data_IF_327959777475
#
_entry.id   IF_327959777475
#
_cell.length_a   1.000
_cell.length_b   1.000
_cell.length_c   1.000
_cell.angle_alpha   90.00
_cell.angle_beta   90.00
_cell.angle_gamma   90.00
#
_symmetry.space_group_name_H-M   'P 1'
#
loop_
_entity.id
_entity.type
_entity.pdbx_description
1 polymer ?
#
# COMPACT_ATOMS: atom_id res chain seq x y z
N UNK A 1 -10.48 33.56 -30.86
CA UNK A 1 -9.40 32.94 -30.10
C UNK A 1 -8.91 33.57 -28.49
N UNK A 2 -9.13 34.37 -27.97
CA UNK A 2 -9.49 34.75 -26.38
C UNK A 2 -9.83 33.13 -25.47
N UNK A 3 -11.13 32.99 -26.23
CA UNK A 3 -12.41 32.39 -25.70
C UNK A 3 -11.78 30.77 -25.68
N UNK A 4 -11.10 29.94 -26.27
CA UNK A 4 -11.40 28.61 -25.54
C UNK A 4 -9.87 28.32 -24.67
N UNK A 5 -8.84 29.28 -24.50
CA UNK A 5 -7.71 29.14 -23.27
C UNK A 5 -8.41 29.88 -22.32
N UNK A 6 -8.51 30.96 -22.21
CA UNK A 6 -9.94 31.60 -21.12
C UNK A 6 -10.58 30.42 -20.35
N UNK A 7 -11.26 29.67 -21.13
CA UNK A 7 -12.59 29.27 -20.97
C UNK A 7 -11.96 27.40 -20.44
N UNK A 8 -10.73 27.06 -20.43
CA UNK A 8 -10.33 26.18 -20.26
C UNK A 8 -8.88 25.70 -19.53
N UNK A 9 -8.36 27.65 -19.33
CA UNK A 9 -7.18 26.96 -18.10
C UNK A 9 -7.65 27.08 -16.74
N UNK A 10 -8.72 26.95 -16.49
CA UNK A 10 -9.84 26.99 -15.12
C UNK A 10 -9.72 25.63 -14.67
N UNK A 11 -9.19 24.96 -15.64
CA UNK A 11 -9.67 22.91 -15.66
C UNK A 11 -8.08 22.53 -15.50
N UNK A 12 -7.03 23.02 -16.13
CA UNK A 12 -5.49 22.98 -16.36
C UNK A 12 -5.22 22.81 -14.89
N UNK A 13 -5.09 23.51 -13.75
CA UNK A 13 -4.75 23.23 -12.31
C UNK A 13 -5.51 22.41 -11.62
N UNK A 14 -6.17 22.27 -11.50
CA UNK A 14 -7.02 20.98 -10.89
C UNK A 14 -6.74 19.97 -11.51
N UNK A 15 -6.76 19.68 -12.40
CA UNK A 15 -5.92 18.53 -13.41
C UNK A 15 -4.49 18.08 -12.97
N UNK A 16 -4.17 19.17 -12.62
CA UNK A 16 -2.36 19.03 -13.05
C UNK A 16 -2.07 18.93 -10.99
N UNK A 17 -3.05 18.92 -10.21
CA UNK A 17 -3.21 18.73 -8.91
C UNK A 17 -3.93 17.27 -8.63
N UNK A 18 -4.55 16.92 -9.56
CA UNK A 18 -5.60 15.58 -9.00
C UNK A 18 -4.70 14.75 -8.55
N UNK A 19 -3.09 13.51 -8.95
CA UNK A 19 -2.23 13.18 -8.53
C UNK A 19 -2.01 13.13 -7.25
N UNK A 20 -1.63 14.42 -6.98
CA UNK A 20 -1.19 15.24 -5.35
C UNK A 20 -2.53 15.22 -4.71
N UNK A 21 -3.91 15.67 -4.98
CA UNK A 21 -5.07 15.45 -4.18
C UNK A 21 -5.25 13.89 -4.08
N UNK A 22 -5.20 13.13 -4.98
CA UNK A 22 -5.44 11.84 -4.74
C UNK A 22 -4.24 11.25 -3.71
N UNK A 23 -3.14 11.52 -3.38
CA UNK A 23 -1.89 11.03 -2.79
C UNK A 23 -2.24 11.52 -1.20
N UNK A 24 -2.99 12.79 -0.91
CA UNK A 24 -3.08 13.28 0.13
C UNK A 24 -4.38 12.67 0.73
N UNK A 25 -5.16 12.40 0.40
CA UNK A 25 -6.52 11.49 0.37
C UNK A 25 -6.36 10.38 0.80
N UNK A 26 -5.36 9.64 -0.13
CA UNK A 26 -4.89 8.00 0.70
C UNK A 26 -4.13 8.60 2.19
N UNK A 27 -3.30 9.40 2.53
CA UNK A 27 -2.65 9.49 3.37
C UNK A 27 -3.31 10.01 4.67
N UNK A 28 -4.29 10.94 3.91
CA UNK A 28 -5.38 11.28 5.54
C UNK A 28 -6.28 9.49 5.96
N UNK A 29 -6.17 8.69 4.77
CA UNK A 29 -7.14 7.39 5.27
C UNK A 29 -6.62 6.41 5.81
N UNK A 30 -5.13 6.69 5.60
CA UNK A 30 -3.75 5.64 6.37
C UNK A 30 -4.01 5.81 7.95
N UNK A 31 -3.85 7.48 7.85
CA UNK A 31 -3.38 7.90 8.92
C UNK A 31 -4.82 7.98 9.97
N UNK A 32 -6.11 7.71 9.66
CA UNK A 32 -7.47 7.50 10.43
C UNK A 32 -7.41 6.35 10.43
N UNK A 33 -6.81 5.50 9.79
CA UNK A 33 -6.47 3.93 9.85
C UNK A 33 -5.69 4.03 11.23
N UNK A 34 -4.67 4.36 11.25
CA UNK A 34 -3.51 4.19 11.91
C UNK A 34 -4.03 4.44 13.56
N UNK A 35 -4.73 5.49 14.34
CA UNK A 35 -5.26 6.34 15.11
C UNK A 35 -5.84 4.94 16.28
N UNK A 36 -6.47 3.97 15.08
CA UNK A 36 -7.88 2.41 15.57
C UNK A 36 -7.31 1.47 14.80
N UNK A 37 -6.04 1.02 14.90
CA UNK A 37 -5.95 0.27 14.06
C UNK A 37 -5.72 -0.71 14.75
N UNK A 38 -4.80 -1.25 16.32
CA UNK A 38 -4.70 -2.02 17.07
C UNK A 38 -6.08 -2.15 18.42
N UNK A 39 -5.77 -2.97 18.80
CA UNK A 39 -6.51 -3.29 19.90
C UNK A 39 -5.21 -3.26 21.15
N UNK A 40 -6.40 -3.17 22.11
CA UNK A 40 -4.92 -2.27 23.84
C UNK A 40 -4.97 -4.18 24.04
N UNK A 41 -5.73 -4.81 24.38
CA UNK A 41 -5.87 -6.35 24.82
C UNK A 41 -4.40 -7.13 24.34
N UNK A 42 -4.20 -7.10 22.91
CA UNK A 42 -3.27 -8.02 22.23
C UNK A 42 -1.38 -7.56 22.53
N UNK A 43 -1.58 -5.78 23.20
CA UNK A 43 -0.38 -5.85 23.69
C UNK A 43 0.03 -6.06 25.31
N UNK A 44 -0.57 -6.67 26.06
CA UNK A 44 -0.21 -6.75 27.55
C UNK A 44 1.16 -7.53 27.41
N UNK A 45 2.37 -7.72 28.91
CA UNK A 45 3.14 -7.80 28.52
C UNK A 45 3.28 -9.90 28.36
N UNK A 46 2.43 -10.19 28.98
CA UNK A 46 2.40 -11.52 28.34
C UNK A 46 2.48 -12.05 26.57
N UNK A 47 1.91 -10.92 26.24
CA UNK A 47 1.79 -11.05 24.35
C UNK A 47 3.28 -10.41 23.90
N UNK A 48 4.00 -9.57 24.51
CA UNK A 48 5.00 -8.83 24.09
C UNK A 48 6.16 -10.19 24.25
N UNK A 49 6.23 -10.91 25.47
CA UNK A 49 7.40 -12.11 25.29
C UNK A 49 6.79 -12.98 24.66
N UNK A 50 5.20 -13.09 24.52
CA UNK A 50 5.44 -14.84 23.24
C UNK A 50 5.60 -14.21 22.05
N UNK A 51 6.04 -12.64 21.55
CA UNK A 51 5.87 -12.37 20.40
C UNK A 51 6.90 -11.71 20.15
N UNK A 52 8.32 -11.75 20.99
CA UNK A 52 9.43 -11.07 21.14
C UNK A 52 9.97 -10.89 20.15
N UNK A 53 9.94 -11.70 19.08
CA UNK A 53 10.74 -11.68 17.64
C UNK A 53 9.71 -11.84 16.68
N UNK A 54 10.11 -11.60 15.59
CA UNK A 54 9.95 -12.03 14.34
C UNK A 54 9.44 -14.06 14.13
N UNK A 55 10.35 -14.17 14.35
CA UNK A 55 10.47 -15.91 14.10
C UNK A 55 9.46 -16.31 14.74
N UNK A 56 8.94 -15.74 16.35
CA UNK A 56 8.24 -16.50 16.90
C UNK A 56 6.44 -16.14 16.73
N UNK A 57 6.31 -14.99 15.62
CA UNK A 57 5.05 -14.53 14.46
C UNK A 57 5.23 -15.64 13.43
N UNK A 58 6.19 -15.98 12.90
CA UNK A 58 5.79 -16.68 11.56
C UNK A 58 5.40 -17.95 12.26
N UNK A 59 6.34 -18.39 12.68
CA UNK A 59 6.14 -20.31 13.25
C UNK A 59 4.53 -20.39 13.52
N UNK A 60 4.01 -19.27 14.86
CA UNK A 60 2.75 -19.16 15.01
C UNK A 60 1.96 -19.09 13.96
N UNK A 61 2.56 -17.90 13.21
CA UNK A 61 1.38 -18.21 11.81
C UNK A 61 1.19 -18.96 10.58
N UNK A 62 2.57 -19.66 10.43
CA UNK A 62 2.29 -21.11 9.99
C UNK A 62 1.59 -22.17 10.39
N UNK A 63 1.47 -22.48 11.98
CA UNK A 63 0.21 -23.33 12.85
C UNK A 63 -0.93 -22.48 12.34
N UNK A 64 -1.21 -21.34 12.33
CA UNK A 64 -2.50 -20.85 12.19
C UNK A 64 -3.32 -21.16 10.69
N UNK A 65 -2.52 -20.80 9.65
CA UNK A 65 -2.78 -21.28 8.45
C UNK A 65 -3.08 -22.50 8.29
N UNK A 66 -1.94 -23.42 8.90
CA UNK A 66 -2.36 -24.78 7.86
C UNK A 66 -3.85 -25.29 8.67
N UNK A 67 -3.64 -25.53 10.22
CA UNK A 67 -4.72 -25.32 11.25
C UNK A 67 -6.53 -24.34 10.63
N UNK A 68 -6.35 -23.65 10.40
CA UNK A 68 -7.56 -22.48 10.16
C UNK A 68 -8.03 -22.05 11.03
N UNK A 69 -6.71 -21.96 12.35
CA UNK A 69 -7.14 -20.79 13.36
C UNK A 69 -7.77 -19.54 13.30
N UNK A 70 -8.35 -18.69 12.88
CA UNK A 70 -8.56 -16.99 13.07
C UNK A 70 -8.32 -16.91 14.16
N UNK A 71 -8.90 -17.22 15.36
CA UNK A 71 -8.32 -16.48 16.35
C UNK A 71 -7.00 -16.51 16.29
N UNK A 72 -6.08 -17.33 16.67
CA UNK A 72 -4.72 -17.27 16.32
C UNK A 72 -4.11 -16.12 15.47
N UNK A 73 -4.73 -16.48 14.06
CA UNK A 73 -4.45 -15.29 13.03
C UNK A 73 -5.30 -13.68 13.75
N UNK A 74 -5.90 -13.60 14.19
CA UNK A 74 -6.37 -12.31 14.70
C UNK A 74 -4.98 -11.89 15.79
N UNK A 75 -4.96 -12.82 16.76
CA UNK A 75 -4.06 -12.75 18.02
C UNK A 75 -2.87 -11.66 17.32
N UNK A 76 -2.44 -12.71 16.33
CA UNK A 76 -0.88 -12.27 15.83
C UNK A 76 -0.50 -10.97 14.90
N UNK A 77 -1.82 -10.76 14.40
CA UNK A 77 -2.17 -9.34 13.82
C UNK A 77 -2.64 -7.91 14.75
N UNK A 78 -3.50 -8.43 16.10
CA UNK A 78 -3.34 -7.71 17.24
C UNK A 78 -4.47 -6.45 16.67
N UNK A 79 -5.31 -6.41 15.62
CA UNK A 79 -5.65 -5.68 15.51
C UNK A 79 -7.23 -5.78 15.47
N UNK A 80 -7.71 -4.50 15.50
CA UNK A 80 -9.22 -3.96 16.03
C UNK A 80 -10.15 -4.68 14.71
N UNK A 81 -9.92 -5.20 13.58
CA UNK A 81 -11.21 -5.65 12.80
C UNK A 81 -9.57 -6.57 11.97
N UNK A 82 -9.58 -7.58 12.53
CA UNK A 82 -8.08 -8.74 11.55
C UNK A 82 -8.80 -9.35 10.50
N UNK A 83 -7.80 -9.78 9.69
CA UNK A 83 -8.34 -10.22 8.39
C UNK A 83 -7.92 -11.59 8.01
N UNK A 84 -8.95 -12.13 7.86
CA UNK A 84 -8.57 -13.95 7.57
C UNK A 84 -7.83 -13.92 6.31
N UNK A 85 -6.74 -14.92 6.70
CA UNK A 85 -5.92 -15.50 5.30
C UNK A 85 -6.12 -16.88 5.20
N UNK A 86 -7.44 -17.37 5.79
CA UNK A 86 -7.93 -19.00 5.42
C UNK A 86 -7.04 -19.61 5.84
N UNK A 87 -7.19 -21.29 5.28
CA UNK A 87 -6.88 -22.50 6.30
C UNK A 87 -5.83 -22.77 4.53
N UNK A 88 -4.77 -23.12 4.68
CA UNK A 88 -3.65 -24.12 3.62
C UNK A 88 -3.07 -24.85 4.34
N UNK A 89 -3.96 -26.56 4.65
CA UNK A 89 -3.17 -27.34 5.28
C UNK A 89 -1.64 -27.86 5.11
N UNK A 90 -1.16 -27.36 3.63
CA UNK A 90 -0.09 -27.65 3.25
C UNK A 90 0.53 -26.48 2.97
N UNK A 91 0.01 -25.37 3.83
CA UNK A 91 1.24 -24.09 4.07
C UNK A 91 2.56 -24.07 4.54
N UNK A 92 3.41 -24.04 3.86
CA UNK A 92 4.82 -23.77 5.02
C UNK A 92 5.38 -22.87 4.73
N UNK A 93 6.24 -21.99 5.90
CA UNK A 93 7.49 -20.90 5.53
C UNK A 93 8.74 -21.42 4.76
N UNK A 94 9.09 -21.14 4.08
CA UNK A 94 10.26 -21.38 2.94
C UNK A 94 11.15 -20.34 2.87
N UNK A 95 11.53 -19.07 3.19
CA UNK A 95 12.22 -18.19 3.04
C UNK A 95 11.90 -16.65 3.56
N UNK A 96 12.90 -16.05 4.45
CA UNK A 96 12.90 -14.67 4.31
C UNK A 96 12.81 -14.27 3.48
N UNK A 97 12.52 -13.04 2.98
CA UNK A 97 12.44 -12.43 1.74
C UNK A 97 13.57 -11.17 1.58
N UNK A 98 13.12 -9.80 2.86
CA UNK A 98 14.02 -9.16 3.06
C UNK A 98 13.55 -8.03 3.81
N UNK A 99 14.25 -6.98 4.07
CA UNK A 99 13.53 -6.30 5.56
C UNK A 99 13.29 -4.92 5.16
N UNK A 100 12.17 -4.01 5.33
CA UNK A 100 12.40 -3.06 4.20
C UNK A 100 12.05 -2.11 5.62
N UNK A 101 12.26 -0.81 5.68
CA UNK A 101 11.44 0.08 6.65
C UNK A 101 10.89 -0.68 8.07
N UNK A 102 11.40 -1.42 8.62
CA UNK A 102 10.93 -2.20 10.02
C UNK A 102 9.92 -3.36 9.65
N UNK A 103 9.69 -3.28 8.49
CA UNK A 103 8.77 -5.02 7.96
C UNK A 103 9.79 -6.01 7.29
N UNK A 104 9.49 -7.04 7.69
CA UNK A 104 9.81 -8.40 7.76
C UNK A 104 9.34 -9.52 6.84
N UNK A 105 9.74 -9.31 5.44
CA UNK A 105 8.86 -10.21 4.54
C UNK A 105 9.40 -11.60 4.66
N UNK A 106 8.41 -12.56 4.91
CA UNK A 106 8.28 -13.83 4.65
C UNK A 106 7.34 -14.38 3.11
N UNK A 107 8.23 -15.11 2.63
CA UNK A 107 7.69 -16.09 1.27
C UNK A 107 6.94 -17.17 2.67
N UNK A 108 5.91 -17.57 2.19
CA UNK A 108 5.17 -19.25 1.97
C UNK A 108 4.39 -19.53 1.06
N UNK A 109 4.28 -21.13 1.05
CA UNK A 109 4.56 -21.63 0.03
C UNK A 109 3.02 -22.70 0.39
N UNK A 110 1.84 -22.26 -0.55
CA UNK A 110 1.17 -23.55 -0.31
C UNK A 110 1.29 -24.90 -1.49
N UNK A 111 1.50 -25.69 -0.95
CA UNK A 111 1.96 -26.82 -1.70
C UNK A 111 0.84 -27.30 -2.51
N UNK A 112 -0.67 -27.16 -2.13
CA UNK A 112 -1.49 -27.85 -2.63
C UNK A 112 -2.21 -27.15 -3.50
N UNK A 113 -2.35 -25.41 -3.50
CA UNK A 113 -2.46 -24.88 -4.55
C UNK A 113 -1.21 -24.53 -5.66
N UNK A 114 -0.23 -24.74 -5.37
CA UNK A 114 1.12 -24.30 -6.21
C UNK A 114 1.23 -22.99 -5.90
N UNK A 115 1.21 -22.10 -5.00
CA UNK A 115 0.59 -20.50 -5.04
C UNK A 115 1.99 -20.14 -3.69
N UNK A 116 2.34 -19.21 -4.19
CA UNK A 116 3.40 -18.27 -3.28
C UNK A 116 1.99 -16.74 -2.40
N UNK A 117 2.66 -16.77 -1.49
CA UNK A 117 2.13 -16.34 -0.49
C UNK A 117 3.03 -15.31 0.42
N UNK A 118 3.23 -13.69 0.24
CA UNK A 118 4.40 -13.14 1.11
C UNK A 118 3.47 -12.26 2.57
N UNK A 119 3.84 -12.29 3.27
CA UNK A 119 3.09 -12.33 5.02
C UNK A 119 5.04 -11.47 5.71
N UNK A 120 4.02 -10.50 5.83
CA UNK A 120 5.07 -9.44 6.75
C UNK A 120 5.05 -9.23 7.90
N UNK A 121 5.77 -9.01 8.85
CA UNK A 121 5.72 -8.63 10.26
C UNK A 121 6.19 -7.39 10.57
N UNK A 122 6.20 -6.54 11.60
CA UNK A 122 6.86 -5.32 12.15
C UNK A 122 6.53 -5.33 13.81
N UNK A 123 7.54 -4.33 14.28
CA UNK A 123 7.28 -4.39 16.12
C UNK A 123 6.59 -3.27 15.91
N UNK A 124 5.54 -3.12 17.15
CA UNK A 124 4.43 -2.35 17.68
C UNK A 124 4.76 -2.36 19.05
N UNK A 125 4.87 -1.26 19.37
CA UNK A 125 4.46 -1.16 21.15
C UNK A 125 5.39 -2.27 21.79
N UNK A 126 6.43 -2.50 21.61
CA UNK A 126 7.40 -3.87 21.96
C UNK A 126 7.01 -5.21 21.43
N UNK A 127 5.94 -5.41 20.61
CA UNK A 127 5.59 -6.70 20.51
C UNK A 127 5.77 -6.88 18.59
N UNK A 128 6.32 -7.55 18.12
CA UNK A 128 5.98 -8.56 17.00
C UNK A 128 4.36 -8.83 16.25
N UNK A 129 3.95 -7.94 15.37
CA UNK A 129 2.60 -8.48 14.43
C UNK A 129 2.52 -8.63 13.29
N UNK A 130 1.77 -9.14 12.61
CA UNK A 130 1.30 -9.84 11.38
C UNK A 130 0.72 -8.47 11.34
N UNK A 131 1.21 -7.81 9.42
CA UNK A 131 0.53 -6.82 9.25
C UNK A 131 0.18 -7.15 7.75
N UNK A 132 -1.11 -7.07 7.76
CA UNK A 132 -1.69 -7.38 6.12
C UNK A 132 -1.15 -6.18 5.69
N UNK A 133 -1.69 -6.42 4.33
CA UNK A 133 -1.47 -5.09 2.81
C UNK A 133 -2.75 -4.31 3.27
N UNK A 134 -2.52 -3.61 3.72
CA UNK A 134 -3.58 -2.64 4.16
C UNK A 134 -3.07 -0.67 3.70
N UNK A 135 -3.91 0.15 3.75
CA UNK A 135 -3.44 1.59 3.57
C UNK A 135 -2.98 2.05 5.21
N UNK A 136 -2.76 1.49 6.19
CA UNK A 136 -1.72 1.74 6.75
C UNK A 136 -0.04 0.36 6.33
N UNK A 137 -0.36 -0.10 6.12
CA UNK A 137 1.19 -1.16 5.67
C UNK A 137 1.79 -0.43 5.03
N UNK A 138 0.84 0.16 3.68
CA UNK A 138 1.34 0.88 2.23
C UNK A 138 2.06 1.99 2.29
N UNK A 139 1.38 2.87 3.44
CA UNK A 139 1.95 4.28 3.31
C UNK A 139 3.28 4.20 4.62
N UNK A 140 3.32 3.26 5.54
CA UNK A 140 4.85 3.30 6.34
C UNK A 140 5.41 2.35 5.45
N UNK A 141 5.11 1.33 5.00
CA UNK A 141 6.42 0.70 3.96
C UNK A 141 6.67 1.31 3.00
N UNK A 142 6.36 2.27 2.74
CA UNK A 142 6.63 3.40 1.63
C UNK A 142 6.31 2.51 0.05
N UNK A 143 5.59 1.51 0.15
CA UNK A 143 5.34 0.77 -1.12
C UNK A 143 4.32 1.22 -2.02
N UNK A 144 3.64 2.30 -1.40
CA UNK A 144 2.94 2.96 -2.56
C UNK A 144 3.05 3.65 -3.70
N UNK A 145 4.54 4.59 -3.04
CA UNK A 145 5.41 4.98 -3.67
C UNK A 145 5.61 4.61 -5.45
N UNK A 146 5.89 3.36 -5.03
CA UNK A 146 6.08 2.44 -6.50
C UNK A 146 4.83 2.48 -7.68
N UNK A 147 3.96 2.83 -7.25
CA UNK A 147 2.72 3.16 -7.81
C UNK A 147 2.36 4.11 -8.37
N UNK A 148 2.20 5.22 -6.86
CA UNK A 148 1.93 6.55 -7.42
C UNK A 148 2.52 7.40 -8.16
N UNK A 149 4.10 7.20 -7.92
CA UNK A 149 5.05 8.09 -8.59
C UNK A 149 5.28 7.48 -9.43
N UNK A 150 5.11 6.67 -10.80
CA UNK A 150 4.91 6.06 -12.20
C UNK A 150 3.76 6.79 -12.80
N UNK A 151 2.68 6.15 -11.75
CA UNK A 151 1.24 7.08 -12.33
C UNK A 151 1.12 8.40 -12.34
N UNK A 152 2.13 9.43 -11.77
CA UNK A 152 1.81 10.67 -11.20
C UNK A 152 2.61 11.08 -12.46
N UNK A 153 3.70 10.58 -12.56
CA UNK A 153 4.57 11.08 -14.05
C UNK A 153 4.09 11.14 -15.41
N UNK A 154 3.41 9.69 -14.99
CA UNK A 154 2.73 9.87 -16.28
C UNK A 154 1.56 10.53 -16.98
N UNK A 155 0.84 10.77 -15.95
CA UNK A 155 0.02 11.84 -16.02
C UNK A 155 0.15 12.93 -16.58
N UNK A 156 1.43 13.93 -15.55
CA UNK A 156 1.84 15.00 -15.85
C UNK A 156 2.70 15.28 -17.48
N UNK A 157 3.35 13.85 -17.91
CA UNK A 157 3.91 13.71 -19.00
C UNK A 157 2.84 13.60 -20.18
N UNK A 158 1.53 13.27 -19.79
CA UNK A 158 0.47 13.37 -20.54
C UNK A 158 -0.35 14.86 -20.55
N UNK A 159 -0.40 15.58 -19.61
CA UNK A 159 -0.96 16.70 -19.75
C UNK A 159 0.13 17.97 -20.37
N UNK A 160 1.35 17.65 -20.24
CA UNK A 160 2.74 18.09 -20.76
C UNK A 160 2.58 18.25 -22.30
N UNK A 161 2.12 16.78 -22.65
CA UNK A 161 1.62 16.57 -24.28
C UNK A 161 0.76 17.35 -24.74
N UNK A 162 -0.44 16.84 -24.32
CA UNK A 162 -1.69 17.90 -24.62
C UNK A 162 -1.77 19.06 -24.58
N UNK A 163 -0.51 20.00 -23.74
CA UNK A 163 0.19 21.18 -23.72
C UNK A 163 0.86 21.69 -25.13
N UNK A 164 1.16 20.85 -25.35
CA UNK A 164 2.31 21.42 -26.42
C UNK A 164 1.56 20.54 -28.08
N UNK A 165 0.79 20.20 -27.89
CA UNK A 165 -0.14 19.55 -29.12
C UNK A 165 -1.47 20.96 -29.69
N UNK A 166 -1.64 21.43 -27.88
CA UNK A 166 -2.58 22.72 -28.42
C UNK A 166 -1.50 23.73 -29.04
N UNK A 167 -0.63 24.22 -28.18
CA UNK A 167 0.21 25.28 -28.61
C UNK A 167 0.78 25.18 -30.35
N UNK A 168 1.18 23.94 -30.45
CA UNK A 168 1.62 23.17 -32.02
C UNK A 168 0.53 23.82 -32.80
N UNK A 169 -0.24 23.65 -32.93
CA UNK A 169 -1.39 23.57 -33.43
C UNK A 169 -2.14 24.90 -33.65
N UNK A 170 -2.09 25.69 -32.65
CA UNK A 170 -2.70 27.09 -32.20
C UNK A 170 -0.99 28.04 -33.19
N UNK A 171 0.08 27.87 -33.15
CA UNK A 171 1.27 28.43 -34.24
C UNK A 171 0.86 28.14 -35.38
N UNK A 172 0.26 26.95 -36.15
CA UNK A 172 0.00 26.20 -37.17
C UNK A 172 -0.86 27.16 -37.71
N UNK A 173 -1.93 27.68 -37.19
CA UNK A 173 -3.11 28.41 -37.38
C UNK A 173 -2.47 30.12 -37.83
N UNK A 174 -1.54 30.60 -37.13
CA UNK A 174 -1.38 31.93 -37.05
C UNK A 174 -0.50 31.68 -38.15
N UNK A 175 0.23 30.90 -38.61
CA UNK A 175 1.22 30.79 -39.73
C UNK A 175 0.84 30.80 -40.75
N UNK A 176 -0.21 30.01 -40.93
CA UNK A 176 -0.82 29.80 -42.05
C UNK A 176 -2.24 31.44 -42.59
N UNK A 177 -2.74 31.71 -41.73
CA UNK A 177 -3.08 33.18 -41.54
C UNK A 177 -2.39 34.21 -42.12
N UNK A 178 -1.08 34.18 -41.80
CA UNK A 178 0.11 35.22 -42.61
C UNK A 178 0.67 35.07 -43.65
N UNK A 179 0.17 34.04 -44.29
CA UNK A 179 0.61 33.77 -45.80
C UNK A 179 -0.67 34.20 -46.16
#
# INVERSE_FOLDING_TARGET
MRTLLQRHGKWLLPAALAPLFASVLFVALALAQSRQRYRADYFTERYRQRYASPGAVVTELERALRSGDFGLQAELQGLRRPRDFGAAAQMEMTVRLQSSRGYEAYLFYDAARKTRHVFYVHAVRGRWVLAPEDAYFYLHSARWLRVALPLALSWWLLELAALLAGWGWGLGIKLRAAR
#
